data_IF_370119641513
#
_entry.id   IF_370119641513
#
_cell.length_a   1.000
_cell.length_b   1.000
_cell.length_c   1.000
_cell.angle_alpha   90.00
_cell.angle_beta   90.00
_cell.angle_gamma   90.00
#
_symmetry.space_group_name_H-M   'P 1'
#
loop_
_entity.id
_entity.type
_entity.pdbx_description
1 polymer ?
#
# COMPACT_ATOMS: atom_id res chain seq x y z
N UNK A 1 -32.58 72.32 -2.18
CA UNK A 1 -33.20 71.40 -2.31
C UNK A 1 -32.42 70.30 -2.97
N UNK A 2 -31.11 70.53 -2.75
CA UNK A 2 -29.70 69.95 -1.53
C UNK A 2 -29.84 68.11 -2.33
N UNK A 3 -28.17 67.36 -2.07
CA UNK A 3 -27.36 68.08 -1.94
C UNK A 3 -26.55 66.94 -2.76
N UNK A 4 -25.20 67.37 -2.56
CA UNK A 4 -24.05 66.75 -2.76
C UNK A 4 -23.78 65.83 -1.86
N UNK A 5 -23.22 64.11 -2.67
CA UNK A 5 -21.96 63.61 -2.50
C UNK A 5 -21.64 62.33 -3.86
N UNK A 6 -20.37 62.90 -4.20
CA UNK A 6 -19.20 62.01 -4.91
C UNK A 6 -18.95 61.24 -3.89
N UNK A 7 -18.35 60.11 -4.19
CA UNK A 7 -17.65 59.27 -3.62
C UNK A 7 -16.79 57.96 -5.02
N UNK A 8 -15.55 57.83 -5.19
CA UNK A 8 -15.35 56.59 -5.95
C UNK A 8 -14.76 55.69 -4.97
N UNK A 9 -14.57 54.51 -5.51
CA UNK A 9 -13.33 53.42 -5.44
C UNK A 9 -14.22 52.27 -5.13
N UNK A 10 -13.73 50.85 -5.56
CA UNK A 10 -12.95 49.68 -4.46
C UNK A 10 -13.49 48.52 -5.42
N UNK A 11 -12.68 48.15 -6.18
CA UNK A 11 -12.41 46.78 -6.58
C UNK A 11 -11.17 46.17 -5.21
N UNK A 12 -12.13 45.30 -4.61
CA UNK A 12 -11.19 44.71 -3.59
C UNK A 12 -10.18 43.55 -4.66
N UNK A 13 -9.87 43.78 -4.95
CA UNK A 13 -8.40 42.73 -5.24
C UNK A 13 -8.07 42.78 -3.84
N UNK A 14 -7.82 41.13 -3.41
CA UNK A 14 -7.87 40.36 -1.67
C UNK A 14 -6.04 40.28 -2.47
N UNK A 15 -5.31 41.45 -1.32
CA UNK A 15 -3.78 41.53 -2.09
C UNK A 15 -3.46 39.77 -1.56
N UNK A 16 -2.76 39.09 -2.13
CA UNK A 16 -1.58 38.35 -1.94
C UNK A 16 -0.29 38.99 -1.87
N UNK A 17 -0.32 39.21 -0.41
CA UNK A 17 1.14 40.00 0.00
C UNK A 17 2.47 39.02 -0.83
N UNK A 18 2.77 39.62 -1.97
CA UNK A 18 4.03 39.17 -2.50
C UNK A 18 4.85 39.71 -1.33
N UNK A 19 5.57 38.89 -0.38
CA UNK A 19 6.36 39.29 0.47
C UNK A 19 7.69 39.02 -0.41
N UNK A 20 8.90 40.30 -0.94
CA UNK A 20 9.72 39.97 -2.23
C UNK A 20 10.68 39.81 -0.90
N UNK A 21 11.60 38.98 -0.74
CA UNK A 21 12.71 38.76 -0.06
C UNK A 21 12.90 37.30 0.01
N UNK A 22 13.44 37.08 -1.17
CA UNK A 22 13.89 35.90 -1.39
C UNK A 22 15.67 36.23 -2.82
N UNK A 23 16.05 37.24 -2.15
CA UNK A 23 17.65 37.58 -2.32
C UNK A 23 18.33 36.79 -1.17
N UNK A 24 18.06 35.83 -0.90
CA UNK A 24 19.31 35.11 -0.50
C UNK A 24 20.27 34.26 -1.66
N UNK A 25 21.40 35.55 -1.82
CA UNK A 25 22.62 35.40 -2.24
C UNK A 25 23.31 34.11 -1.07
N UNK A 26 23.44 32.67 -1.79
CA UNK A 26 23.97 31.85 -1.18
C UNK A 26 24.75 31.56 -1.90
N UNK A 27 25.97 31.33 -1.73
CA UNK A 27 27.00 30.87 -2.30
C UNK A 27 27.83 29.49 -1.44
N UNK A 28 26.25 28.57 -1.77
CA UNK A 28 26.12 26.75 -0.99
C UNK A 28 26.03 26.11 -2.11
N UNK A 29 27.18 24.91 -2.36
CA UNK A 29 27.03 23.92 -3.51
C UNK A 29 26.09 23.01 -2.76
N UNK A 30 25.22 23.53 -2.02
CA UNK A 30 24.49 22.28 -1.02
C UNK A 30 23.09 21.95 -2.07
N UNK A 31 22.93 20.55 -2.55
CA UNK A 31 21.89 20.25 -3.28
C UNK A 31 20.44 20.81 -3.30
N UNK A 32 19.48 20.92 -3.61
CA UNK A 32 18.37 21.31 -3.95
C UNK A 32 17.44 20.69 -2.99
N UNK A 33 16.77 20.77 -1.97
CA UNK A 33 16.24 20.04 -1.12
C UNK A 33 14.39 20.14 -0.37
N UNK A 34 13.69 19.19 -0.59
CA UNK A 34 12.60 19.61 -0.59
C UNK A 34 11.67 18.99 0.85
N UNK A 35 11.16 19.45 1.55
CA UNK A 35 10.21 19.00 2.96
C UNK A 35 9.10 18.01 2.86
N UNK A 36 9.75 16.97 3.50
CA UNK A 36 8.32 16.13 2.85
C UNK A 36 7.24 15.50 4.28
N UNK A 37 5.98 15.70 4.06
CA UNK A 37 5.39 15.50 5.55
C UNK A 37 4.90 14.01 4.78
N UNK A 38 5.00 13.00 5.90
CA UNK A 38 5.06 11.73 5.44
C UNK A 38 3.37 11.00 6.17
N UNK A 39 2.50 10.58 5.43
CA UNK A 39 1.84 10.41 6.12
C UNK A 39 1.46 8.66 5.68
N UNK A 40 0.87 7.82 6.59
CA UNK A 40 0.45 6.77 6.35
C UNK A 40 -0.91 5.95 6.72
N UNK A 41 -1.54 6.17 5.20
CA UNK A 41 -3.14 5.74 5.01
C UNK A 41 -4.00 6.86 6.08
N UNK A 42 -3.86 8.22 5.66
CA UNK A 42 -3.99 9.25 6.12
C UNK A 42 -4.09 9.51 7.82
N UNK A 43 -3.31 8.57 8.03
CA UNK A 43 -2.65 8.88 9.71
C UNK A 43 -1.04 9.81 9.57
N UNK A 44 -1.46 10.48 10.21
CA UNK A 44 -0.01 11.42 10.42
C UNK A 44 0.06 12.55 10.71
N UNK A 45 1.10 13.39 10.89
CA UNK A 45 2.25 12.93 9.72
C UNK A 45 3.16 12.13 10.22
N UNK A 46 3.64 10.97 9.85
CA UNK A 46 4.73 10.18 10.78
C UNK A 46 5.79 10.23 10.94
N UNK A 47 6.74 11.33 9.89
CA UNK A 47 8.29 11.47 9.67
C UNK A 47 7.69 12.95 9.01
N UNK A 48 8.40 14.29 9.32
CA UNK A 48 8.82 15.24 8.55
C UNK A 48 10.27 15.33 8.25
N UNK A 49 10.80 15.37 7.07
CA UNK A 49 12.18 15.41 6.97
C UNK A 49 12.20 15.93 5.63
N UNK A 50 13.87 16.54 5.26
CA UNK A 50 14.11 17.15 4.30
C UNK A 50 15.02 16.12 3.60
N UNK A 51 14.66 15.81 2.11
CA UNK A 51 14.98 15.26 1.29
C UNK A 51 15.52 15.66 0.01
N UNK A 52 16.72 15.44 -0.51
CA UNK A 52 17.54 16.18 -1.69
C UNK A 52 16.89 15.57 -2.28
N UNK A 53 16.83 16.91 -3.84
CA UNK A 53 16.28 16.59 -5.57
C UNK A 53 17.32 15.76 -6.05
N UNK A 54 17.21 14.64 -6.87
CA UNK A 54 18.36 13.68 -7.74
C UNK A 54 17.65 14.38 -8.75
N UNK A 55 18.33 13.63 -9.83
CA UNK A 55 18.43 13.67 -11.30
C UNK A 55 19.05 14.89 -12.08
N UNK A 56 19.29 14.67 -13.20
CA UNK A 56 20.46 15.64 -13.83
C UNK A 56 20.65 17.19 -13.50
N UNK A 57 18.57 17.44 -13.11
CA UNK A 57 17.94 18.87 -13.23
C UNK A 57 17.96 19.47 -11.64
N UNK A 58 18.44 18.03 -11.10
CA UNK A 58 18.49 18.15 -9.70
C UNK A 58 16.64 18.32 -9.08
N UNK A 59 15.62 18.17 -9.58
CA UNK A 59 14.43 18.96 -9.58
C UNK A 59 13.27 16.88 -9.06
N UNK A 60 14.16 15.81 -8.97
CA UNK A 60 13.59 14.53 -8.79
C UNK A 60 13.53 13.59 -6.86
N UNK A 61 12.17 13.89 -6.18
CA UNK A 61 12.29 13.13 -5.46
C UNK A 61 12.95 11.74 -5.57
N UNK A 62 13.65 11.06 -4.38
CA UNK A 62 14.11 9.84 -4.19
C UNK A 62 12.70 9.05 -3.92
N UNK A 63 12.11 8.37 -4.83
CA UNK A 63 10.87 8.24 -4.03
C UNK A 63 11.02 6.34 -3.21
N UNK A 64 11.60 5.68 -4.09
CA UNK A 64 12.13 4.31 -3.68
C UNK A 64 13.27 4.61 -2.02
N UNK A 65 14.02 5.86 -2.06
CA UNK A 65 14.44 5.77 -0.79
C UNK A 65 13.35 5.73 0.37
N UNK A 66 12.15 6.65 -0.26
CA UNK A 66 11.02 6.96 1.10
C UNK A 66 10.57 5.13 0.90
N UNK A 67 9.88 4.92 0.44
CA UNK A 67 9.43 3.51 0.17
C UNK A 67 10.21 2.71 0.65
N UNK A 68 11.40 2.44 0.53
CA UNK A 68 12.15 1.16 1.25
C UNK A 68 12.61 1.92 3.40
N UNK A 69 12.65 2.99 3.08
CA UNK A 69 12.96 3.02 4.80
C UNK A 69 11.78 3.30 5.24
N UNK A 70 10.47 3.38 4.95
CA UNK A 70 9.12 3.25 5.98
C UNK A 70 8.56 2.22 5.69
N UNK A 71 8.78 0.98 4.83
CA UNK A 71 8.25 -0.16 3.99
C UNK A 71 7.00 -0.40 3.14
N UNK A 72 6.94 1.07 2.50
CA UNK A 72 6.09 1.21 1.82
C UNK A 72 6.07 0.41 0.17
N UNK A 73 5.02 -0.18 -0.23
CA UNK A 73 4.77 -0.47 -1.57
C UNK A 73 4.89 1.17 -2.51
N UNK A 74 3.93 1.84 -2.08
CA UNK A 74 3.33 2.73 -3.00
C UNK A 74 3.27 4.28 -2.16
N UNK A 75 3.50 5.41 -3.24
CA UNK A 75 3.54 6.67 -2.63
C UNK A 75 2.21 7.68 -2.89
N UNK A 76 1.47 8.39 -2.46
CA UNK A 76 0.41 8.99 -3.12
C UNK A 76 0.65 10.61 -2.87
N UNK A 77 0.21 10.98 -3.34
CA UNK A 77 0.10 12.87 -3.24
C UNK A 77 -0.77 12.83 -2.05
N UNK A 78 -0.93 13.54 -1.20
CA UNK A 78 -2.12 13.75 0.20
C UNK A 78 -2.35 15.09 0.44
N UNK A 79 -2.95 15.52 0.33
CA UNK A 79 -4.17 16.85 1.05
C UNK A 79 -4.86 16.46 2.44
N UNK A 80 -4.89 17.63 3.02
CA UNK A 80 -5.41 17.03 4.76
C UNK A 80 -6.80 17.45 4.14
N UNK A 81 -7.41 17.99 3.54
CA UNK A 81 -8.93 18.13 3.36
C UNK A 81 -9.58 17.57 1.87
N UNK A 82 -8.78 16.87 1.10
CA UNK A 82 -9.39 15.75 0.01
C UNK A 82 -9.00 14.44 0.13
N UNK A 83 -7.93 14.12 1.59
CA UNK A 83 -7.28 12.71 1.93
C UNK A 83 -6.11 12.33 0.70
N UNK A 84 -5.92 11.30 0.32
CA UNK A 84 -5.52 10.86 -0.35
C UNK A 84 -5.72 10.55 -1.94
N UNK A 85 -4.94 11.28 -2.72
CA UNK A 85 -4.51 11.79 -4.50
C UNK A 85 -4.03 11.19 -5.49
N UNK A 86 -3.55 11.24 -6.07
CA UNK A 86 -2.99 10.55 -7.31
C UNK A 86 -1.60 9.64 -7.37
N UNK A 87 -1.38 8.45 -6.96
CA UNK A 87 -0.23 7.85 -7.49
C UNK A 87 0.87 8.74 -7.32
N UNK A 88 2.16 9.07 -7.06
CA UNK A 88 3.55 9.27 -7.49
C UNK A 88 4.13 8.42 -8.02
N UNK A 89 4.07 8.77 -9.22
CA UNK A 89 4.76 7.74 -10.22
C UNK A 89 6.16 7.95 -9.91
N UNK A 90 7.25 6.99 -10.58
CA UNK A 90 8.34 6.92 -10.54
C UNK A 90 8.61 5.88 -11.23
N UNK A 91 10.20 6.44 -11.92
CA UNK A 91 10.82 5.29 -12.62
C UNK A 91 11.93 3.88 -11.57
N UNK A 92 11.48 3.11 -12.54
CA UNK A 92 11.95 1.47 -11.71
C UNK A 92 13.02 1.51 -12.08
N UNK A 93 14.57 2.02 -12.85
CA UNK A 93 15.37 1.87 -13.02
C UNK A 93 16.17 2.87 -12.24
N UNK A 94 15.95 3.88 -11.61
CA UNK A 94 16.33 4.80 -10.27
C UNK A 94 15.92 5.16 -9.42
N UNK A 95 14.27 4.92 -8.80
CA UNK A 95 13.73 5.07 -8.05
C UNK A 95 13.13 6.34 -7.90
N UNK A 96 13.50 7.11 -8.87
CA UNK A 96 13.15 8.82 -9.10
C UNK A 96 11.45 8.97 -9.47
N UNK A 97 11.24 10.10 -8.96
CA UNK A 97 9.81 10.46 -9.63
C UNK A 97 9.79 11.12 -10.85
N UNK A 98 8.64 10.86 -11.17
CA UNK A 98 8.40 11.52 -12.87
C UNK A 98 8.12 12.60 -12.99
N UNK A 99 7.52 13.09 -11.83
CA UNK A 99 7.30 14.44 -11.76
C UNK A 99 8.23 15.27 -10.81
N UNK A 100 8.65 16.50 -11.61
CA UNK A 100 9.56 17.83 -10.78
C UNK A 100 9.13 18.13 -9.83
N UNK A 101 9.80 18.58 -8.66
CA UNK A 101 9.76 19.73 -7.33
C UNK A 101 10.73 20.20 -7.62
N UNK A 102 10.12 21.93 -6.76
CA UNK A 102 10.70 23.08 -6.75
C UNK A 102 11.86 22.99 -5.30
N UNK A 103 12.76 23.72 -5.29
CA UNK A 103 13.74 23.60 -4.27
C UNK A 103 13.15 24.32 -3.45
N UNK A 104 13.42 24.29 -1.35
CA UNK A 104 12.32 24.51 -0.95
C UNK A 104 10.97 24.44 -0.38
N UNK A 105 10.01 23.52 -1.24
CA UNK A 105 9.11 23.25 -1.54
C UNK A 105 8.33 22.36 -0.66
N UNK A 106 7.29 22.29 0.00
CA UNK A 106 6.70 20.99 0.76
C UNK A 106 5.64 20.22 0.15
N UNK A 107 5.72 18.75 0.47
CA UNK A 107 5.56 17.93 -0.26
C UNK A 107 4.79 17.01 0.86
N UNK A 108 3.58 17.03 0.45
CA UNK A 108 2.71 15.90 1.65
C UNK A 108 2.48 15.00 0.99
N UNK A 109 2.65 13.77 1.23
CA UNK A 109 2.99 12.14 0.68
C UNK A 109 2.02 11.33 1.83
N UNK A 110 1.17 10.19 1.07
CA UNK A 110 0.51 9.26 2.20
C UNK A 110 1.10 8.24 1.47
N UNK A 111 1.66 6.82 2.28
CA UNK A 111 2.44 5.76 2.08
C UNK A 111 1.54 4.42 2.42
N UNK A 112 1.50 3.77 1.59
CA UNK A 112 0.91 2.83 1.66
C UNK A 112 1.74 1.64 2.29
N UNK A 113 1.41 0.92 3.27
CA UNK A 113 2.29 -0.14 3.70
C UNK A 113 2.71 -1.37 2.68
N UNK A 114 3.79 -2.00 2.53
CA UNK A 114 4.00 -3.21 2.08
C UNK A 114 2.75 -4.07 2.91
N UNK A 115 2.02 -5.20 2.43
CA UNK A 115 0.61 -6.03 2.75
C UNK A 115 2.03 -7.14 3.47
N UNK A 116 1.81 -7.79 4.71
CA UNK A 116 2.72 -8.14 5.52
C UNK A 116 2.55 -9.69 5.23
N UNK A 117 3.43 -10.42 4.75
CA UNK A 117 3.86 -11.41 4.66
C UNK A 117 3.68 -12.35 5.45
N UNK A 118 3.41 -11.86 6.51
CA UNK A 118 2.77 -12.80 8.48
C UNK A 118 1.68 -13.77 7.97
N UNK A 119 0.66 -13.46 7.32
CA UNK A 119 -0.70 -13.57 6.96
C UNK A 119 -0.63 -14.49 6.06
N UNK A 120 0.13 -14.65 4.73
CA UNK A 120 -0.01 -15.73 3.98
C UNK A 120 1.11 -16.98 5.10
N UNK A 121 1.99 -16.69 5.64
CA UNK A 121 2.79 -17.46 5.84
C UNK A 121 2.47 -18.42 7.31
N UNK A 122 1.78 -17.72 8.12
CA UNK A 122 0.81 -18.49 8.98
C UNK A 122 -0.30 -19.04 8.16
N UNK A 123 -0.76 -19.06 7.67
CA UNK A 123 -1.78 -20.07 6.31
C UNK A 123 -1.17 -21.30 6.23
N UNK A 124 -0.10 -21.02 5.16
CA UNK A 124 1.07 -22.31 4.79
C UNK A 124 1.40 -23.05 6.04
N UNK A 125 1.62 -22.65 7.38
CA UNK A 125 2.92 -22.97 8.20
C UNK A 125 1.34 -23.80 9.04
N UNK A 126 0.15 -23.47 9.35
CA UNK A 126 -0.98 -24.14 9.89
C UNK A 126 -1.51 -25.32 8.49
N UNK A 127 -1.17 -25.04 7.45
CA UNK A 127 -1.47 -25.87 6.34
C UNK A 127 -0.54 -27.35 6.89
N UNK A 128 0.51 -27.04 6.65
CA UNK A 128 1.86 -27.77 6.58
C UNK A 128 1.80 -28.81 8.14
N UNK A 129 1.30 -27.73 9.16
CA UNK A 129 0.91 -28.47 10.41
C UNK A 129 -0.03 -29.56 10.53
N UNK A 130 -1.15 -28.89 9.72
CA UNK A 130 -2.30 -30.02 9.55
C UNK A 130 -2.13 -30.94 8.47
N UNK A 131 -1.03 -31.51 8.31
CA UNK A 131 -1.02 -31.78 6.69
C UNK A 131 -0.09 -33.24 7.36
N UNK A 132 0.84 -32.80 8.26
CA UNK A 132 2.15 -33.39 9.05
C UNK A 132 1.14 -34.43 10.59
N UNK A 133 0.32 -33.51 11.05
CA UNK A 133 -0.76 -34.35 11.84
C UNK A 133 -1.74 -35.37 11.29
N UNK A 134 -1.51 -35.33 9.89
CA UNK A 134 -2.60 -36.06 9.40
C UNK A 134 -1.60 -37.38 9.04
N UNK A 135 -0.71 -37.41 8.70
CA UNK A 135 0.52 -38.50 7.99
C UNK A 135 0.77 -38.90 9.23
N UNK A 136 0.83 -38.26 10.82
CA UNK A 136 1.40 -38.63 11.52
C UNK A 136 0.19 -39.93 12.29
N UNK A 137 -0.39 -39.18 11.95
CA UNK A 137 -2.00 -40.17 12.58
C UNK A 137 -1.99 -41.62 11.48
N UNK A 138 -2.00 -41.57 10.70
CA UNK A 138 -1.98 -42.56 9.29
C UNK A 138 -0.86 -43.68 9.49
N UNK A 139 0.49 -43.11 10.32
CA UNK A 139 1.88 -43.67 10.32
C UNK A 139 1.78 -44.67 11.27
N UNK A 140 1.21 -44.30 12.35
CA UNK A 140 1.55 -44.58 14.48
C UNK A 140 0.15 -45.41 14.70
N UNK A 141 -0.29 -46.03 13.65
CA UNK A 141 -0.74 -46.97 13.71
C UNK A 141 -2.65 -45.77 14.11
N UNK A 142 -3.71 -45.98 13.07
CA UNK A 142 -4.49 -45.43 13.30
C UNK A 142 -5.53 -45.51 14.72
N UNK A 143 -5.51 -45.02 15.27
CA UNK A 143 -5.53 -45.45 17.29
C UNK A 143 -6.66 -46.02 17.62
N UNK A 144 -7.32 -46.84 18.55
CA UNK A 144 -8.24 -47.76 18.35
C UNK A 144 -9.48 -46.95 18.28
N UNK A 145 -9.42 -45.82 19.03
CA UNK A 145 -10.73 -44.89 19.09
C UNK A 145 -11.52 -44.63 17.72
N UNK A 146 -10.35 -44.71 17.12
CA UNK A 146 -10.59 -44.36 15.18
C UNK A 146 -11.32 -45.26 14.71
N UNK A 147 -11.02 -46.46 15.15
CA UNK A 147 -11.68 -47.95 14.94
C UNK A 147 -12.52 -48.55 15.23
N UNK A 148 -12.69 -48.17 16.61
CA UNK A 148 -13.75 -47.99 17.15
C UNK A 148 -14.88 -47.38 16.49
N UNK A 149 -14.36 -46.29 16.14
CA UNK A 149 -15.77 -45.41 15.32
C UNK A 149 -16.34 -45.99 14.24
N UNK A 150 -17.49 -46.83 14.09
CA UNK A 150 -18.11 -46.97 12.89
C UNK A 150 -18.16 -46.37 11.52
N UNK A 151 -17.17 -45.14 11.38
CA UNK A 151 -17.01 -44.68 10.04
C UNK A 151 -16.25 -45.61 9.28
N UNK A 152 -14.97 -46.54 9.63
CA UNK A 152 -14.08 -47.26 8.69
C UNK A 152 -15.35 -48.59 8.18
N UNK A 153 -16.18 -49.21 9.05
CA UNK A 153 -16.49 -50.75 8.83
C UNK A 153 -17.65 -51.28 8.47
N UNK A 154 -18.29 -50.26 7.40
CA UNK A 154 -19.42 -50.50 6.10
C UNK A 154 -20.79 -49.84 6.67
N UNK A 155 -20.82 -48.52 7.08
CA UNK A 155 -22.51 -47.83 7.39
C UNK A 155 -22.29 -46.76 7.07
N UNK A 156 -21.37 -46.14 6.18
CA UNK A 156 -21.34 -45.04 5.64
C UNK A 156 -23.18 -44.61 4.93
N UNK A 157 -23.79 -43.59 5.88
CA UNK A 157 -25.20 -43.20 5.30
C UNK A 157 -25.01 -42.88 3.49
N UNK A 158 -25.70 -43.58 3.18
CA UNK A 158 -25.58 -43.21 1.76
C UNK A 158 -25.65 -41.60 1.25
N UNK A 159 -26.30 -40.76 2.15
CA UNK A 159 -26.43 -39.48 1.82
C UNK A 159 -25.01 -38.85 2.15
N UNK A 160 -23.88 -39.25 2.77
CA UNK A 160 -22.65 -38.75 3.47
C UNK A 160 -21.85 -39.00 2.25
N UNK A 161 -21.69 -40.68 2.22
CA UNK A 161 -21.44 -40.52 0.52
C UNK A 161 -21.91 -39.98 -0.75
N UNK A 162 -22.43 -39.23 -0.96
CA UNK A 162 -23.16 -38.75 -1.76
C UNK A 162 -22.19 -37.05 -2.00
N UNK A 163 -22.58 -36.87 -0.13
CA UNK A 163 -21.72 -35.13 -0.18
C UNK A 163 -20.15 -35.64 -0.28
N UNK A 164 -19.93 -36.49 0.09
CA UNK A 164 -18.08 -36.74 0.12
C UNK A 164 -17.82 -36.50 -1.86
N UNK A 165 -18.70 -37.27 -2.77
CA UNK A 165 -18.94 -37.01 -3.96
C UNK A 165 -19.10 -35.70 -4.43
N UNK A 166 -20.16 -35.20 -4.29
CA UNK A 166 -20.46 -33.54 -4.63
C UNK A 166 -19.17 -32.85 -4.34
N UNK A 167 -18.71 -33.06 -2.91
CA UNK A 167 -17.71 -32.31 -2.78
C UNK A 167 -16.43 -32.16 -3.41
N UNK A 168 -16.01 -33.54 -3.51
CA UNK A 168 -14.92 -33.83 -4.37
C UNK A 168 -15.06 -33.64 -5.78
N UNK A 169 -15.88 -33.89 -6.23
CA UNK A 169 -16.52 -33.59 -7.63
C UNK A 169 -16.51 -31.80 -7.81
N UNK A 170 -16.90 -31.59 -6.91
CA UNK A 170 -16.72 -29.90 -7.18
C UNK A 170 -15.53 -28.99 -6.65
N UNK A 171 -14.24 -29.88 -5.91
CA UNK A 171 -13.15 -29.54 -5.57
C UNK A 171 -12.28 -29.98 -6.91
N UNK A 172 -12.71 -31.17 -7.27
CA UNK A 172 -11.92 -31.52 -8.40
C UNK A 172 -12.50 -30.45 -9.67
N UNK A 173 -13.52 -30.21 -10.03
CA UNK A 173 -13.83 -29.23 -11.05
C UNK A 173 -13.28 -27.83 -10.70
N UNK A 174 -13.04 -26.94 -9.55
CA UNK A 174 -12.40 -25.88 -9.00
C UNK A 174 -10.97 -26.21 -9.10
N UNK A 175 -10.55 -27.03 -8.96
CA UNK A 175 -8.59 -27.66 -9.08
C UNK A 175 -7.94 -27.80 -11.08
N UNK A 176 -9.18 -28.26 -11.45
CA UNK A 176 -9.33 -27.81 -12.89
C UNK A 176 -9.54 -26.95 -13.58
N UNK A 177 -10.02 -26.22 -13.07
CA UNK A 177 -10.78 -24.54 -13.52
C UNK A 177 -9.27 -23.81 -13.27
N UNK A 178 -8.50 -23.78 -12.13
CA UNK A 178 -7.69 -23.03 -11.19
C UNK A 178 -6.26 -23.52 -12.30
N UNK A 179 -6.15 -25.00 -12.62
CA UNK A 179 -4.59 -25.46 -13.23
C UNK A 179 -5.13 -24.87 -14.75
N UNK A 180 -6.14 -24.60 -15.30
CA UNK A 180 -6.47 -24.40 -16.79
C UNK A 180 -6.12 -23.14 -17.24
N UNK A 181 -6.23 -21.78 -15.64
CA UNK A 181 -5.50 -20.60 -15.55
C UNK A 181 -4.37 -20.56 -15.60
N UNK A 182 -4.03 -21.16 -14.93
CA UNK A 182 -2.03 -21.19 -15.08
C UNK A 182 -1.38 -21.90 -16.23
N UNK A 183 -2.08 -22.31 -17.12
CA UNK A 183 -1.85 -22.73 -18.45
C UNK A 183 -0.98 -24.35 -18.39
N UNK A 184 -2.00 -25.12 -18.05
CA UNK A 184 -1.55 -26.98 -18.67
C UNK A 184 -3.02 -27.12 -19.15
#
# INVERSE_FOLDING_TARGET
MDGEKVDKFGASEESISKNPNLSSGNNNNSPPEVEVHLFRRGRGPIDVFRSKLGGWEQDRLEVQDILDKYGFKSLFAYNSESGRGVPIRFSPRNGRSILSYANGSVVIVDGEPKDSFVKPMTKILVGVAVLTLLIAILYKEIPEWFMASKILSGTFPPWVLACIVIVFTRLRKRTKDVLKKYGW
#
